data_IF_853709181004
#
_entry.id   IF_853709181004
#
_cell.length_a   1.000
_cell.length_b   1.000
_cell.length_c   1.000
_cell.angle_alpha   90.00
_cell.angle_beta   90.00
_cell.angle_gamma   90.00
#
_symmetry.space_group_name_H-M   'P 1'
#
loop_
_entity.id
_entity.type
_entity.pdbx_description
1 polymer ?
#
# COMPACT_ATOMS: atom_id res chain seq x y z
N UNK A 1 -6.97 -1.89 2.72
CA UNK A 1 -6.51 -0.57 3.24
C UNK A 1 -6.91 0.04 4.06
N UNK A 2 -6.58 0.29 5.24
CA UNK A 2 -7.38 1.16 6.40
C UNK A 2 -7.08 2.31 7.00
N UNK A 3 -7.37 3.24 6.57
CA UNK A 3 -6.98 4.74 6.96
C UNK A 3 -6.28 4.45 8.85
N UNK A 4 -5.48 5.50 9.04
CA UNK A 4 -5.39 5.32 10.59
C UNK A 4 -6.32 6.56 10.80
N UNK A 5 -6.73 6.40 12.28
CA UNK A 5 -7.36 7.30 13.03
C UNK A 5 -7.12 9.07 12.66
N UNK A 6 -5.77 9.24 13.00
CA UNK A 6 -5.61 10.34 12.79
C UNK A 6 -6.01 11.18 11.21
N UNK A 7 -5.68 10.16 10.34
CA UNK A 7 -5.91 10.54 9.08
C UNK A 7 -7.42 10.61 8.43
N UNK A 8 -8.20 9.76 9.49
CA UNK A 8 -9.69 10.52 9.18
C UNK A 8 -9.96 11.68 9.83
N UNK A 9 -9.60 11.72 11.22
CA UNK A 9 -9.66 13.01 11.60
C UNK A 9 -9.27 14.30 10.91
N UNK A 10 -8.20 14.20 10.33
CA UNK A 10 -7.76 15.27 9.18
C UNK A 10 -8.86 15.35 8.21
N UNK A 11 -9.22 14.02 7.32
CA UNK A 11 -9.88 13.90 5.99
C UNK A 11 -10.92 13.15 6.37
N UNK A 12 -12.29 13.87 6.54
CA UNK A 12 -13.45 13.19 7.18
C UNK A 12 -14.03 12.53 5.93
N UNK A 13 -13.75 12.92 4.82
CA UNK A 13 -13.96 12.21 3.60
C UNK A 13 -13.73 10.29 3.58
N UNK A 14 -12.68 10.24 4.18
CA UNK A 14 -12.28 8.92 4.55
C UNK A 14 -12.90 7.88 5.60
N UNK A 15 -13.57 8.82 6.47
CA UNK A 15 -14.96 7.91 7.73
C UNK A 15 -15.65 6.21 6.79
N UNK A 16 -16.20 6.43 5.30
CA UNK A 16 -16.65 5.25 5.47
C UNK A 16 -15.66 4.13 5.05
N UNK A 17 -14.05 4.47 4.94
CA UNK A 17 -13.17 3.30 4.86
C UNK A 17 -12.59 3.00 6.51
N UNK A 18 -12.93 3.53 7.50
CA UNK A 18 -12.42 3.31 8.99
C UNK A 18 -12.37 1.91 9.49
N UNK A 19 -11.93 1.83 10.13
CA UNK A 19 -11.80 0.32 10.58
C UNK A 19 -12.71 -0.11 10.74
N UNK A 20 -14.14 0.73 11.43
CA UNK A 20 -15.38 0.52 12.31
C UNK A 20 -16.19 0.20 10.92
N UNK A 21 -15.41 0.16 9.64
CA UNK A 21 -16.44 0.77 8.22
C UNK A 21 -15.77 -0.43 7.60
N UNK A 22 -14.52 -1.06 8.03
CA UNK A 22 -13.98 -2.56 6.85
C UNK A 22 -12.85 -1.82 6.23
N UNK A 23 -12.54 -0.85 6.36
CA UNK A 23 -11.75 -0.35 5.63
C UNK A 23 -11.33 0.11 3.94
N UNK A 24 -10.96 0.16 3.19
CA UNK A 24 -11.28 0.62 1.56
C UNK A 24 -10.47 -0.12 0.62
N UNK A 25 -11.57 -1.01 0.07
CA UNK A 25 -10.88 -1.77 -1.00
C UNK A 25 -10.15 -1.44 -2.00
N UNK A 26 -9.41 -2.78 -2.53
CA UNK A 26 -8.09 -2.29 -3.10
C UNK A 26 -8.92 -1.84 -4.71
N UNK A 27 -8.11 -0.60 -5.15
CA UNK A 27 -8.74 -0.05 -6.63
C UNK A 27 -7.98 0.89 -7.03
N UNK A 28 -8.74 2.05 -7.90
CA UNK A 28 -8.15 3.06 -8.65
C UNK A 28 -8.33 4.33 -7.30
N UNK A 29 -9.30 4.46 -6.48
CA UNK A 29 -9.33 5.44 -5.13
C UNK A 29 -8.53 5.10 -3.98
N UNK A 30 -8.18 3.75 -3.84
CA UNK A 30 -7.56 3.58 -2.90
C UNK A 30 -5.33 3.81 -2.75
N UNK A 31 -5.18 4.74 -2.04
CA UNK A 31 -3.78 5.12 -2.11
C UNK A 31 -2.99 3.86 -2.59
N UNK A 32 -2.89 2.76 -1.97
CA UNK A 32 -2.03 1.27 -2.28
C UNK A 32 -2.55 0.90 -3.69
N UNK A 33 -3.44 1.58 -4.41
CA UNK A 33 -3.50 0.66 -5.32
C UNK A 33 -4.47 -0.66 -5.55
N UNK A 34 -4.22 -1.26 -6.65
CA UNK A 34 -4.78 -2.57 -6.55
C UNK A 34 -4.57 -3.74 -5.62
N UNK A 35 -3.23 -3.47 -5.66
CA UNK A 35 -2.57 -4.63 -4.39
C UNK A 35 -1.35 -3.89 -3.91
N UNK A 36 -1.15 -4.44 -1.98
CA UNK A 36 -0.24 -3.74 -1.49
C UNK A 36 0.73 -5.46 -0.76
N UNK A 37 1.98 -5.49 -0.81
CA UNK A 37 2.77 -5.90 -0.37
C UNK A 37 3.13 -5.65 0.59
N UNK A 38 3.37 -6.08 2.29
CA UNK A 38 3.92 -5.15 3.62
C UNK A 38 4.88 -6.26 3.62
N UNK A 39 6.15 -5.33 4.21
CA UNK A 39 7.21 -5.61 4.39
C UNK A 39 7.78 -5.72 6.19
N UNK A 40 7.78 -7.01 6.49
CA UNK A 40 8.36 -7.07 7.86
C UNK A 40 9.55 -7.80 7.91
N UNK A 41 10.48 -6.93 9.43
CA UNK A 41 11.78 -7.59 9.63
C UNK A 41 11.77 -8.24 10.97
N UNK A 42 12.03 -9.69 11.14
CA UNK A 42 11.75 -9.98 12.74
C UNK A 42 10.22 -10.11 13.06
N UNK A 43 9.56 -10.03 12.69
CA UNK A 43 8.37 -10.65 12.69
C UNK A 43 7.31 -8.98 12.81
N UNK A 44 7.80 -8.04 12.93
CA UNK A 44 7.61 -6.43 13.17
C UNK A 44 7.31 -5.60 11.92
N UNK A 45 5.79 -5.39 11.57
CA UNK A 45 5.81 -4.60 10.37
C UNK A 45 6.66 -3.18 10.56
N UNK A 46 7.95 -3.36 9.16
CA UNK A 46 9.02 -2.22 8.54
C UNK A 46 7.73 -1.09 8.53
N UNK A 47 6.55 -0.67 8.28
CA UNK A 47 5.73 0.15 7.73
C UNK A 47 6.39 0.78 6.26
N UNK A 48 7.06 -0.05 5.40
CA UNK A 48 7.42 -0.20 4.07
C UNK A 48 6.14 -0.65 3.79
N UNK A 49 6.05 -0.14 2.21
CA UNK A 49 4.79 -1.54 1.29
C UNK A 49 5.45 -1.20 0.02
N UNK A 50 5.27 -2.50 -0.83
CA UNK A 50 5.03 -2.34 -2.01
C UNK A 50 3.99 -2.49 -2.70
N UNK A 51 3.27 -1.11 -3.56
CA UNK A 51 1.82 -1.16 -3.57
C UNK A 51 1.72 -0.46 -5.03
N UNK A 52 0.28 -0.65 -5.57
CA UNK A 52 0.23 0.24 -6.99
C UNK A 52 -0.53 1.28 -6.48
N UNK A 53 -0.35 1.78 -7.96
CA UNK A 53 -0.77 3.44 -8.19
C UNK A 53 -1.03 3.77 -9.74
N UNK A 54 -2.46 4.84 -9.48
CA UNK A 54 -2.18 5.07 -10.95
C UNK A 54 -1.35 5.97 -11.22
N UNK A 55 -0.92 6.98 -10.49
CA UNK A 55 -0.21 7.69 -11.07
C UNK A 55 1.55 7.46 -11.11
N UNK A 56 1.43 7.02 -12.52
CA UNK A 56 2.28 6.32 -13.19
C UNK A 56 4.01 7.42 -13.32
N UNK A 57 3.89 8.65 -13.63
CA UNK A 57 4.29 9.58 -13.03
C UNK A 57 5.67 9.92 -12.08
N UNK A 58 4.35 9.06 -10.48
CA UNK A 58 5.56 8.90 -9.06
C UNK A 58 6.20 7.62 -8.86
N UNK A 59 6.73 6.92 -10.08
CA UNK A 59 6.93 5.64 -10.00
C UNK A 59 8.50 5.99 -10.31
N UNK A 60 9.68 5.85 -9.34
CA UNK A 60 10.77 5.82 -9.10
C UNK A 60 11.24 7.04 -8.88
N UNK A 61 10.44 8.09 -7.82
CA UNK A 61 10.86 9.21 -7.66
C UNK A 61 10.39 9.02 -5.60
N UNK A 62 10.95 9.63 -5.01
CA UNK A 62 11.30 9.75 -3.52
C UNK A 62 10.22 10.63 -2.90
N UNK A 63 9.03 9.94 -3.26
CA UNK A 63 7.61 10.65 -3.21
C UNK A 63 6.63 10.58 -1.69
N UNK A 64 7.58 9.48 -0.86
CA UNK A 64 6.79 9.07 0.72
C UNK A 64 8.15 8.79 0.97
N UNK A 65 8.14 8.61 2.19
CA UNK A 65 8.96 7.85 3.03
C UNK A 65 8.51 6.48 3.44
N UNK A 66 9.27 5.61 2.44
CA UNK A 66 9.20 4.16 3.19
C UNK A 66 8.17 3.17 1.86
N UNK A 67 7.82 3.81 0.91
CA UNK A 67 6.73 3.16 -0.03
C UNK A 67 7.47 2.62 -1.39
N UNK A 68 7.11 1.90 -1.93
CA UNK A 68 7.75 1.39 -3.36
C UNK A 68 6.64 1.37 -4.29
N UNK A 69 6.33 2.28 -5.42
CA UNK A 69 5.38 2.22 -5.86
C UNK A 69 5.56 1.97 -7.16
N UNK A 70 4.54 0.59 -7.78
CA UNK A 70 3.94 -0.01 -9.14
C UNK A 70 3.18 0.55 -9.91
N UNK A 71 3.36 0.40 -11.09
CA UNK A 71 1.74 -0.03 -11.67
C UNK A 71 0.76 -0.95 -11.30
N UNK A 72 -0.71 -0.47 -11.50
CA UNK A 72 -1.46 -1.49 -10.89
C UNK A 72 -1.01 -2.75 -11.23
N UNK A 73 -1.21 -2.43 -13.03
CA UNK A 73 -0.61 -4.29 -13.52
C UNK A 73 0.47 -4.74 -13.04
N UNK A 74 1.64 -4.48 -12.60
CA UNK A 74 2.75 -4.71 -12.29
C UNK A 74 2.41 -5.18 -10.94
N UNK A 75 2.00 -4.17 -9.67
CA UNK A 75 2.08 -5.06 -8.94
C UNK A 75 0.89 -6.30 -8.56
N UNK A 76 -0.15 -5.89 -9.88
CA UNK A 76 -0.91 -7.31 -9.23
C UNK A 76 -0.41 -8.81 -9.94
N UNK A 77 0.58 -8.32 -11.06
CA UNK A 77 1.26 -9.66 -11.34
C UNK A 77 2.09 -9.91 -10.13
N UNK A 78 3.51 -9.20 -9.97
CA UNK A 78 3.91 -9.10 -8.72
C UNK A 78 3.07 -9.87 -7.53
N UNK A 79 1.74 -9.46 -6.87
CA UNK A 79 1.05 -9.87 -6.06
C UNK A 79 0.88 -11.93 -6.26
N UNK A 80 0.77 -12.38 -7.45
CA UNK A 80 0.28 -13.48 -7.83
C UNK A 80 1.50 -14.22 -7.82
N UNK A 81 2.73 -13.28 -7.89
CA UNK A 81 4.23 -14.29 -7.97
C UNK A 81 4.71 -14.42 -6.62
N UNK A 82 4.23 -14.10 -5.56
CA UNK A 82 4.44 -14.12 -3.90
C UNK A 82 3.78 -14.38 -3.06
N UNK A 83 4.67 -15.23 -2.21
CA UNK A 83 3.83 -15.65 -1.00
C UNK A 83 4.11 -15.29 0.10
N UNK A 84 3.14 -15.21 1.22
CA UNK A 84 3.83 -14.79 2.20
C UNK A 84 5.08 -15.52 2.79
N UNK A 85 5.94 -14.63 3.37
CA UNK A 85 7.01 -15.14 4.04
C UNK A 85 7.85 -14.96 2.90
N UNK A 86 7.96 -14.77 1.42
CA UNK A 86 9.17 -14.27 0.63
C UNK A 86 9.81 -13.28 0.81
N UNK A 87 11.46 -13.61 0.78
CA UNK A 87 12.08 -12.61 1.33
C UNK A 87 12.22 -11.72 0.55
N UNK A 88 12.40 -10.66 0.95
CA UNK A 88 12.76 -9.38 0.45
C UNK A 88 14.25 -8.79 0.27
N UNK A 89 15.08 -8.85 -0.89
CA UNK A 89 16.23 -7.94 -0.42
C UNK A 89 16.61 -6.39 -0.86
N UNK A 90 16.78 -5.18 -0.16
CA UNK A 90 17.24 -3.91 -0.18
C UNK A 90 18.67 -3.85 -0.30
N UNK A 91 18.82 -3.36 -1.58
CA UNK A 91 20.37 -3.18 -2.16
C UNK A 91 20.63 -1.78 -2.51
#
# INVERSE_FOLDING_TARGET
WTPPDSMVARQPELEPYSIANGGMPPGLKNPLGARALYIHEDGRDTLYRIHGTPEAFSIGKAVSSGCIRMTNEDVIDLYGRVNVGAKVVVM
#
